data_IF_733189455829
#
_entry.id   IF_733189455829
#
_cell.length_a   1.000
_cell.length_b   1.000
_cell.length_c   1.000
_cell.angle_alpha   90.00
_cell.angle_beta   90.00
_cell.angle_gamma   90.00
#
_symmetry.space_group_name_H-M   'P 1'
#
loop_
_entity.id
_entity.type
_entity.pdbx_description
1 polymer ?
#
# COMPACT_ATOMS: atom_id res chain seq x y z
N UNK A 1 22.66 -1.38 4.42
CA UNK A 1 23.60 -2.18 3.94
C UNK A 1 22.92 -3.54 3.13
N UNK A 2 22.95 -3.70 2.01
CA UNK A 2 22.53 -5.00 1.12
C UNK A 2 23.39 -6.20 1.57
N UNK A 3 23.11 -7.39 2.18
CA UNK A 3 23.57 -8.19 2.10
C UNK A 3 23.81 -9.46 1.00
N UNK A 4 24.66 -9.26 0.07
CA UNK A 4 25.06 -9.71 -1.23
C UNK A 4 23.91 -11.16 -1.25
N UNK A 5 23.40 -11.57 -0.53
CA UNK A 5 22.53 -12.96 -0.75
C UNK A 5 21.08 -13.26 -0.97
N UNK A 6 20.25 -12.28 -1.18
CA UNK A 6 18.93 -12.52 -1.61
C UNK A 6 18.69 -12.44 -2.95
N UNK A 7 18.15 -13.40 -3.95
CA UNK A 7 17.85 -13.00 -5.37
C UNK A 7 16.25 -12.61 -5.53
N UNK A 8 16.26 -11.92 -6.57
CA UNK A 8 14.53 -10.99 -6.52
C UNK A 8 13.48 -11.99 -6.38
N UNK A 9 13.77 -13.40 -6.43
CA UNK A 9 12.52 -14.07 -5.84
C UNK A 9 12.38 -13.66 -4.37
N UNK A 10 13.23 -14.06 -3.51
CA UNK A 10 13.56 -13.87 -2.17
C UNK A 10 13.10 -12.69 -1.88
N UNK A 11 13.38 -11.81 -2.29
CA UNK A 11 12.43 -10.31 -2.29
C UNK A 11 10.87 -10.33 -2.01
N UNK A 12 10.82 -10.80 -3.62
CA UNK A 12 9.36 -10.98 -3.67
C UNK A 12 8.62 -11.82 -2.49
N UNK A 13 8.91 -12.83 -2.23
CA UNK A 13 8.16 -14.31 -0.91
C UNK A 13 8.68 -12.73 0.27
N UNK A 14 9.41 -12.46 0.35
CA UNK A 14 9.66 -11.17 1.72
C UNK A 14 8.39 -10.60 2.01
N UNK A 15 8.52 -9.72 0.80
CA UNK A 15 7.45 -8.31 0.58
C UNK A 15 5.73 -9.09 1.06
N UNK A 16 5.64 -10.41 0.27
CA UNK A 16 4.57 -10.84 -0.01
C UNK A 16 4.00 -11.48 1.55
N UNK A 17 4.97 -12.18 2.61
CA UNK A 17 4.57 -12.79 3.55
C UNK A 17 5.04 -11.56 4.59
N UNK A 18 5.19 -10.34 4.51
CA UNK A 18 5.45 -8.78 5.27
C UNK A 18 4.00 -8.85 5.27
N UNK A 19 3.37 -8.42 4.05
CA UNK A 19 1.89 -7.58 3.82
C UNK A 19 1.29 -8.81 4.03
N UNK A 20 0.98 -9.83 4.47
CA UNK A 20 -0.07 -10.90 4.82
C UNK A 20 -0.12 -10.95 6.44
N UNK A 21 0.77 -10.61 6.99
CA UNK A 21 1.22 -10.39 8.65
C UNK A 21 0.73 -9.40 8.92
N UNK A 22 0.88 -7.89 8.22
CA UNK A 22 0.40 -6.61 8.64
C UNK A 22 -1.24 -6.71 8.09
N UNK A 23 -2.04 -7.56 7.24
CA UNK A 23 -3.11 -7.93 6.90
C UNK A 23 -3.77 -8.49 7.57
N UNK A 24 -3.44 -9.40 8.30
CA UNK A 24 -3.93 -10.28 9.77
C UNK A 24 -3.85 -9.52 10.74
N UNK A 25 -3.13 -8.45 10.97
CA UNK A 25 -2.60 -7.55 12.15
C UNK A 25 -4.04 -6.53 12.30
N UNK A 26 -4.01 -6.22 11.03
CA UNK A 26 -4.93 -4.89 10.72
C UNK A 26 -6.46 -5.59 11.04
N UNK A 27 -6.75 -6.58 10.14
CA UNK A 27 -8.28 -7.16 10.27
C UNK A 27 -8.70 -8.10 12.06
N UNK A 28 -7.51 -8.31 12.50
CA UNK A 28 -7.80 -8.35 14.11
C UNK A 28 -7.74 -6.94 14.65
N UNK A 29 -7.55 -5.85 14.15
CA UNK A 29 -7.09 -4.96 15.28
C UNK A 29 -8.89 -3.93 14.58
N UNK A 30 -8.96 -4.42 13.42
CA UNK A 30 -10.61 -3.79 12.56
C UNK A 30 -11.90 -4.43 13.24
N UNK A 31 -11.22 -5.78 14.11
CA UNK A 31 -12.66 -6.51 14.59
C UNK A 31 -12.70 -5.87 15.86
N UNK A 32 -11.77 -5.20 16.30
CA UNK A 32 -12.09 -4.82 17.94
C UNK A 32 -11.35 -5.77 18.75
N UNK A 33 -10.69 -6.75 17.98
CA UNK A 33 -10.02 -7.94 19.08
C UNK A 33 -9.21 -6.63 20.12
N UNK A 34 -9.34 -7.28 21.64
CA UNK A 34 -8.78 -6.72 22.68
C UNK A 34 -7.25 -6.69 22.27
N UNK A 35 -6.23 -5.53 22.65
CA UNK A 35 -5.37 -4.92 22.22
C UNK A 35 -4.08 -5.15 23.47
N UNK A 36 -4.23 -6.23 23.76
CA UNK A 36 -3.18 -7.00 25.06
C UNK A 36 -1.58 -6.59 24.33
N UNK A 37 -1.07 -6.76 25.55
CA UNK A 37 0.43 -6.86 25.44
C UNK A 37 1.34 -7.63 24.31
N UNK A 38 0.68 -8.67 24.14
CA UNK A 38 1.16 -9.78 23.03
C UNK A 38 1.19 -9.08 21.40
N UNK A 39 -0.10 -8.53 21.21
CA UNK A 39 -0.92 -8.29 20.34
C UNK A 39 0.18 -6.70 19.82
N UNK A 40 0.47 -6.10 21.25
CA UNK A 40 1.26 -4.63 20.73
C UNK A 40 2.86 -4.94 20.19
N UNK A 41 3.20 -6.01 21.16
CA UNK A 41 4.47 -6.54 20.54
C UNK A 41 4.40 -7.28 19.35
N UNK A 42 3.79 -7.81 18.71
CA UNK A 42 3.20 -8.74 17.67
C UNK A 42 3.59 -7.45 16.26
N UNK A 43 2.63 -6.19 16.67
CA UNK A 43 2.30 -5.44 15.92
C UNK A 43 3.72 -4.34 15.73
N UNK A 44 4.44 -3.85 17.46
CA UNK A 44 5.54 -3.26 17.03
C UNK A 44 6.65 -3.71 16.07
N UNK A 45 6.88 -5.13 16.21
CA UNK A 45 7.64 -6.38 15.56
C UNK A 45 7.74 -6.14 14.33
N UNK A 46 6.18 -6.31 13.76
CA UNK A 46 5.93 -6.07 12.41
C UNK A 46 6.05 -4.66 11.53
N UNK A 47 6.32 -3.43 12.43
CA UNK A 47 6.32 -1.97 12.10
C UNK A 47 7.84 -2.45 11.41
N UNK A 48 8.83 -2.68 12.90
CA UNK A 48 10.08 -2.89 12.89
C UNK A 48 10.90 -3.43 11.61
N UNK A 49 9.96 -4.67 11.28
CA UNK A 49 10.31 -5.30 10.39
C UNK A 49 10.15 -4.74 8.38
N UNK A 50 8.74 -4.67 8.56
CA UNK A 50 7.87 -3.69 7.09
C UNK A 50 8.80 -2.37 7.15
N UNK A 51 9.13 -2.20 7.70
CA UNK A 51 10.23 -0.28 7.61
C UNK A 51 11.61 -1.15 7.17
N UNK A 52 12.48 -1.71 7.89
CA UNK A 52 13.76 -2.36 7.75
C UNK A 52 13.77 -3.09 6.30
N UNK A 53 12.79 -4.01 5.65
CA UNK A 53 12.89 -4.51 4.72
C UNK A 53 12.58 -3.45 3.62
N UNK A 54 11.70 -2.44 3.38
CA UNK A 54 10.96 -1.79 2.97
C UNK A 54 12.30 -0.61 2.63
N UNK A 55 13.36 -0.10 3.35
CA UNK A 55 14.57 0.76 3.17
C UNK A 55 15.78 -0.12 2.82
N UNK A 56 15.74 -1.64 3.15
CA UNK A 56 16.88 -2.05 2.54
C UNK A 56 15.85 -3.15 1.13
N UNK A 57 15.22 -2.71 0.32
CA UNK A 57 15.05 -2.55 -1.16
C UNK A 57 16.10 -2.62 -2.00
N UNK A 58 16.58 -3.37 -2.90
CA UNK A 58 17.36 -2.14 -4.19
C UNK A 58 16.65 -1.39 -4.72
N UNK A 59 17.35 -0.31 -5.36
CA UNK A 59 16.64 0.56 -6.40
C UNK A 59 15.56 -0.61 -7.54
N UNK A 60 14.63 0.23 -7.64
CA UNK A 60 13.49 -0.53 -8.89
C UNK A 60 14.06 -0.49 -10.09
N UNK A 61 14.77 0.50 -10.96
CA UNK A 61 15.54 0.59 -11.84
C UNK A 61 16.84 0.11 -11.86
N UNK A 62 17.22 -0.83 -12.27
CA UNK A 62 18.27 -1.54 -12.40
C UNK A 62 19.51 -1.32 -13.35
N UNK A 63 20.54 -1.26 -12.90
CA UNK A 63 21.44 -0.62 -14.38
C UNK A 63 21.02 -1.51 -15.47
N UNK A 64 21.18 -1.10 -16.72
CA UNK A 64 20.49 -2.06 -17.71
C UNK A 64 21.55 -2.71 -18.34
N UNK A 65 23.51 -3.22 -17.73
CA UNK A 65 24.14 -3.85 -18.45
C UNK A 65 24.19 -5.06 -17.86
N UNK A 66 23.84 -5.56 -16.80
CA UNK A 66 23.65 -7.19 -16.65
C UNK A 66 22.75 -8.15 -16.38
N UNK A 67 21.78 -7.69 -17.02
CA UNK A 67 19.83 -8.71 -17.24
C UNK A 67 19.47 -8.66 -18.60
N UNK A 68 19.70 -9.91 -18.79
CA UNK A 68 19.17 -10.97 -19.99
C UNK A 68 17.68 -10.55 -20.23
N UNK A 69 16.88 -9.78 -19.18
CA UNK A 69 15.46 -9.40 -19.29
C UNK A 69 15.08 -8.28 -18.57
N UNK A 70 15.61 -7.20 -18.59
CA UNK A 70 15.20 -6.64 -17.77
C UNK A 70 13.68 -5.90 -17.21
N UNK A 71 12.61 -6.39 -17.75
CA UNK A 71 11.27 -6.35 -17.86
C UNK A 71 10.76 -7.58 -16.74
N UNK A 72 11.11 -8.43 -16.91
CA UNK A 72 10.66 -9.16 -16.36
C UNK A 72 11.65 -9.28 -14.58
N UNK A 73 12.11 -8.72 -14.41
CA UNK A 73 13.27 -8.52 -13.00
C UNK A 73 12.45 -7.17 -12.60
N UNK A 74 11.94 -6.29 -13.17
CA UNK A 74 11.10 -5.32 -12.89
C UNK A 74 9.70 -5.73 -12.41
N UNK A 75 9.18 -6.68 -13.14
CA UNK A 75 7.52 -6.97 -12.63
C UNK A 75 7.93 -7.37 -11.61
N UNK A 76 9.09 -8.69 -10.89
CA UNK A 76 9.41 -9.45 -9.92
C UNK A 76 9.66 -8.37 -8.52
N UNK A 77 10.42 -7.39 -9.05
CA UNK A 77 10.38 -6.25 -7.89
C UNK A 77 9.33 -5.25 -7.87
N UNK A 78 8.58 -5.24 -8.41
CA UNK A 78 7.52 -4.49 -8.34
C UNK A 78 6.61 -4.93 -7.53
N UNK A 79 6.14 -6.04 -7.58
CA UNK A 79 5.56 -6.89 -6.32
C UNK A 79 6.01 -6.47 -5.18
N UNK A 80 7.73 -6.79 -4.98
CA UNK A 80 8.12 -6.93 -4.16
C UNK A 80 8.34 -5.34 -3.17
N UNK A 81 8.15 -4.31 -3.79
CA UNK A 81 8.09 -3.10 -3.07
C UNK A 81 6.61 -2.57 -3.01
N UNK A 82 5.42 -2.98 -4.04
CA UNK A 82 4.30 -2.77 -3.63
C UNK A 82 4.04 -3.57 -2.43
N UNK A 83 4.43 -4.80 -2.15
CA UNK A 83 4.14 -5.70 -1.06
C UNK A 83 4.28 -5.17 0.48
N UNK A 84 5.88 -4.74 -0.10
CA UNK A 84 6.60 -4.35 1.33
C UNK A 84 6.13 -2.56 1.73
N UNK A 85 5.13 -1.35 0.73
CA UNK A 85 5.15 -0.41 0.84
C UNK A 85 3.89 -0.61 1.55
N UNK A 86 3.05 -1.43 0.92
CA UNK A 86 1.27 -1.57 1.47
C UNK A 86 1.56 -2.42 2.46
N UNK A 87 2.39 -3.53 3.04
CA UNK A 87 2.56 -3.75 4.38
C UNK A 87 2.98 -2.54 5.23
N UNK A 88 4.00 -1.68 5.08
CA UNK A 88 3.89 -0.74 6.18
C UNK A 88 2.96 0.27 6.23
N UNK A 89 1.89 0.50 5.29
CA UNK A 89 0.88 1.24 4.96
C UNK A 89 -0.39 0.69 6.09
N UNK A 90 -0.58 -0.13 5.98
CA UNK A 90 -1.25 -1.01 6.97
C UNK A 90 -0.78 -1.37 8.52
N UNK A 91 0.65 -1.71 8.31
CA UNK A 91 0.55 -2.07 9.65
C UNK A 91 1.02 -0.79 10.37
N UNK A 92 1.42 0.46 10.30
CA UNK A 92 1.31 2.00 10.81
C UNK A 92 0.11 2.51 10.80
N UNK A 93 -1.00 1.49 10.18
CA UNK A 93 -2.18 2.38 10.12
C UNK A 93 -3.37 2.19 11.35
N UNK A 94 -2.54 0.93 11.78
CA UNK A 94 -3.25 0.34 13.66
C UNK A 94 -2.58 1.26 14.17
N UNK A 95 -1.28 1.97 14.53
CA UNK A 95 -0.76 2.75 15.51
C UNK A 95 -0.78 4.15 15.33
N UNK A 96 -1.51 4.91 14.17
CA UNK A 96 -1.35 5.98 13.77
C UNK A 96 -2.20 7.19 14.52
N UNK A 97 -3.57 6.24 15.08
CA UNK A 97 -4.08 7.38 16.38
C UNK A 97 -2.70 7.28 17.76
N UNK A 98 -1.84 7.07 18.11
CA UNK A 98 -1.12 6.57 18.89
C UNK A 98 -0.06 7.53 18.87
N UNK A 99 0.76 6.91 17.46
CA UNK A 99 1.85 7.79 16.95
C UNK A 99 1.76 8.63 15.64
N UNK A 100 1.89 9.68 15.92
CA UNK A 100 2.12 11.04 14.52
C UNK A 100 2.46 10.56 13.59
N UNK A 101 3.83 10.09 14.34
CA UNK A 101 5.18 9.69 13.15
C UNK A 101 4.84 8.05 12.39
N UNK A 102 3.89 7.53 12.94
CA UNK A 102 3.36 6.31 12.14
C UNK A 102 2.65 7.22 10.42
N UNK A 103 1.91 8.08 11.12
CA UNK A 103 1.28 8.37 9.41
C UNK A 103 2.70 9.14 8.38
N UNK A 104 3.40 9.49 8.88
CA UNK A 104 4.49 10.64 7.89
C UNK A 104 5.21 8.77 7.20
N UNK A 105 5.45 7.83 8.15
CA UNK A 105 6.17 6.52 7.56
C UNK A 105 4.79 6.05 6.16
N UNK A 106 3.80 6.42 6.43
CA UNK A 106 2.77 5.72 5.64
C UNK A 106 2.62 7.08 4.31
N UNK A 107 2.98 8.15 4.47
CA UNK A 107 2.40 9.15 3.49
C UNK A 107 4.14 8.43 2.52
N UNK A 108 5.05 8.01 2.90
CA UNK A 108 6.52 8.26 2.65
C UNK A 108 6.57 6.86 1.27
N UNK A 109 5.91 5.52 2.40
CA UNK A 109 5.58 4.27 1.70
C UNK A 109 4.81 4.07 0.52
N UNK A 110 3.25 5.64 0.45
CA UNK A 110 2.61 5.25 0.06
C UNK A 110 3.29 6.34 -1.49
N UNK A 111 4.09 7.51 -1.12
CA UNK A 111 4.76 8.06 -2.46
C UNK A 111 5.64 7.18 -3.28
N UNK A 112 6.37 6.48 -2.40
CA UNK A 112 7.56 5.63 -3.23
C UNK A 112 6.59 4.73 -3.88
N UNK A 113 5.70 3.52 -2.95
CA UNK A 113 4.79 2.89 -4.20
C UNK A 113 4.57 3.44 -5.33
N UNK A 114 3.89 4.77 -5.45
CA UNK A 114 3.25 5.70 -6.47
C UNK A 114 4.33 5.64 -7.27
N UNK A 115 5.53 6.02 -7.16
CA UNK A 115 6.52 5.91 -8.09
C UNK A 115 6.45 4.06 -9.18
N UNK A 116 6.68 3.27 -8.41
CA UNK A 116 6.23 1.71 -8.97
C UNK A 116 4.96 1.95 -9.32
N UNK A 117 3.81 2.17 -9.23
CA UNK A 117 2.39 2.28 -10.66
C UNK A 117 2.87 2.85 -11.57
N UNK A 118 3.53 4.36 -11.19
CA UNK A 118 3.51 5.09 -12.35
C UNK A 118 4.45 4.05 -13.65
N UNK A 119 5.14 3.58 -12.99
CA UNK A 119 5.97 2.70 -13.89
C UNK A 119 5.66 1.10 -14.50
N UNK A 120 5.05 0.65 -13.70
CA UNK A 120 4.07 0.10 -14.07
C UNK A 120 2.81 -0.06 -15.01
N UNK A 121 2.23 1.29 -14.93
CA UNK A 121 1.54 1.95 -15.84
C UNK A 121 1.66 2.04 -17.05
N UNK A 122 2.93 1.80 -17.41
CA UNK A 122 3.51 2.23 -18.90
C UNK A 122 4.21 0.59 -19.24
N UNK A 123 4.20 -0.16 -18.17
CA UNK A 123 5.11 -1.56 -18.83
C UNK A 123 4.09 -2.14 -19.65
N UNK A 124 5.36 -3.08 -20.76
CA UNK A 124 4.59 -4.03 -21.43
C UNK A 124 3.16 -5.05 -20.78
N UNK A 125 2.03 -5.19 -21.02
CA UNK A 125 1.04 -5.85 -20.55
C UNK A 125 1.49 -7.07 -20.00
N UNK A 126 2.60 -7.85 -20.76
CA UNK A 126 3.12 -9.31 -20.45
C UNK A 126 3.73 -9.49 -19.48
N UNK A 127 4.33 -8.07 -18.82
CA UNK A 127 4.92 -7.91 -17.52
C UNK A 127 4.30 -7.08 -16.54
N UNK A 128 2.98 -6.82 -16.54
CA UNK A 128 2.30 -6.80 -15.10
C UNK A 128 1.63 -7.73 -14.52
N UNK A 129 2.13 -8.29 -13.50
CA UNK A 129 2.26 -9.16 -12.46
C UNK A 129 0.99 -9.21 -11.57
N UNK A 130 0.23 -10.34 -11.75
CA UNK A 130 -1.43 -10.73 -11.63
C UNK A 130 -1.44 -10.25 -10.16
N UNK A 131 -0.39 -10.41 -8.97
CA UNK A 131 -0.31 -10.16 -7.61
C UNK A 131 0.22 -8.37 -7.13
N UNK A 132 0.22 -7.80 -8.27
CA UNK A 132 0.70 -6.56 -8.21
C UNK A 132 -0.84 -5.47 -7.47
N UNK A 133 -1.81 -6.37 -8.20
CA UNK A 133 -3.28 -5.48 -7.71
C UNK A 133 -3.91 -5.71 -6.59
N UNK A 134 -3.56 -7.01 -6.03
CA UNK A 134 -3.83 -6.89 -4.58
C UNK A 134 -2.91 -6.31 -3.90
N UNK A 135 -1.48 -5.98 -3.71
CA UNK A 135 -0.70 -5.54 -3.04
C UNK A 135 -0.71 -3.80 -3.28
N UNK A 136 -1.68 -3.16 -4.22
CA UNK A 136 -2.24 -1.88 -3.97
C UNK A 136 -3.26 -1.49 -3.42
N UNK A 137 -4.25 -2.37 -2.69
CA UNK A 137 -5.54 -2.11 -2.15
C UNK A 137 -4.79 -1.16 -0.71
N UNK A 138 -4.05 -1.65 -0.26
CA UNK A 138 -3.84 -0.56 1.10
C UNK A 138 -3.80 0.56 0.68
N UNK A 139 -2.74 0.84 -0.55
CA UNK A 139 -2.45 1.91 -0.67
C UNK A 139 -3.40 3.20 -1.87
N UNK A 140 -4.38 2.70 -1.94
CA UNK A 140 -5.59 3.45 -3.01
C UNK A 140 -6.69 3.54 -1.32
N UNK A 141 -6.90 2.81 -0.57
CA UNK A 141 -7.37 3.17 1.09
C UNK A 141 -6.58 4.20 1.86
N UNK A 142 -4.99 4.44 1.52
CA UNK A 142 -4.71 5.64 2.57
C UNK A 142 -5.25 6.46 1.35
N UNK A 143 -4.52 6.64 -0.24
CA UNK A 143 -4.22 7.61 -0.93
C UNK A 143 -5.94 8.09 -0.77
N UNK A 144 -7.01 7.52 -0.65
CA UNK A 144 -8.39 8.17 -0.82
C UNK A 144 -8.75 8.80 0.60
N UNK A 145 -8.14 7.90 1.97
CA UNK A 145 -8.01 9.02 3.12
C UNK A 145 -7.26 10.20 2.87
N UNK A 146 -5.98 10.25 2.56
CA UNK A 146 -5.12 11.49 2.54
C UNK A 146 -5.82 12.81 1.73
N UNK A 147 -6.51 12.53 0.46
CA UNK A 147 -7.05 13.08 -0.12
C UNK A 147 -8.27 13.65 0.59
N UNK A 148 -9.51 12.90 1.11
CA UNK A 148 -10.31 13.56 2.03
C UNK A 148 -9.76 14.37 3.09
N UNK A 149 -8.70 14.30 3.70
CA UNK A 149 -8.32 14.70 4.94
C UNK A 149 -7.52 16.37 4.16
N UNK A 150 -6.94 16.13 3.38
CA UNK A 150 -6.44 17.20 2.52
C UNK A 150 -7.73 18.30 2.07
N UNK A 151 -8.81 18.00 1.74
CA UNK A 151 -9.94 18.47 1.25
C UNK A 151 -10.94 19.29 2.99
N UNK A 152 -10.50 18.18 3.53
CA UNK A 152 -11.09 19.07 4.93
C UNK A 152 -10.10 19.80 5.33
N UNK A 153 -9.36 20.42 5.03
CA UNK A 153 -8.05 21.25 5.31
C UNK A 153 -8.37 22.34 4.09
N UNK A 154 -8.95 22.41 3.69
CA UNK A 154 -8.78 22.93 2.37
C UNK A 154 -7.51 23.87 1.94
N UNK A 155 -6.50 21.95 1.58
CA UNK A 155 -5.22 22.20 1.51
C UNK A 155 -5.50 21.57 -0.63
N UNK A 156 -5.92 22.58 -1.73
CA UNK A 156 -6.57 22.20 -2.67
C UNK A 156 -5.45 21.38 -3.77
N UNK A 157 -4.45 22.11 -3.73
CA UNK A 157 -3.26 21.62 -4.33
C UNK A 157 -2.90 20.11 -4.15
N UNK A 158 -2.69 20.15 -2.88
CA UNK A 158 -2.35 18.73 -2.25
C UNK A 158 -3.50 17.45 -2.55
N UNK A 159 -4.42 17.59 -2.14
CA UNK A 159 -6.10 17.24 -2.53
C UNK A 159 -5.97 16.72 -4.44
N UNK A 160 -5.48 17.56 -5.35
CA UNK A 160 -5.07 17.53 -6.68
C UNK A 160 -3.94 16.28 -6.59
N UNK A 161 -3.42 16.82 -6.32
CA UNK A 161 -1.89 15.71 -6.18
C UNK A 161 -2.41 14.52 -6.11
N UNK A 162 -2.81 13.76 -5.14
CA UNK A 162 -3.13 12.90 -4.45
C UNK A 162 -4.28 12.25 -5.32
N UNK A 163 -5.07 12.81 -5.61
CA UNK A 163 -6.06 12.76 -6.59
C UNK A 163 -5.79 12.23 -8.43
N UNK A 164 -4.24 12.96 -8.37
CA UNK A 164 -3.62 12.38 -9.32
C UNK A 164 -3.10 11.20 -9.61
N UNK A 165 -2.83 10.47 -8.24
CA UNK A 165 -2.01 9.55 -7.94
C UNK A 165 -3.01 8.34 -7.94
N UNK A 166 -4.46 8.59 -7.37
CA UNK A 166 -5.19 8.02 -7.51
C UNK A 166 -5.70 7.02 -8.84
N UNK A 167 -5.79 8.64 -9.93
CA UNK A 167 -5.91 8.34 -11.15
C UNK A 167 -5.20 7.00 -11.90
N UNK A 168 -3.33 7.19 -11.82
CA UNK A 168 -2.39 6.37 -12.28
C UNK A 168 -2.68 4.81 -11.17
N UNK A 169 -3.02 4.95 -9.96
CA UNK A 169 -3.15 3.47 -9.49
C UNK A 169 -4.74 3.00 -10.32
N UNK A 170 -5.75 3.88 -10.38
CA UNK A 170 -6.62 3.26 -10.92
C UNK A 170 -6.48 2.72 -12.67
N UNK A 171 -6.03 3.26 -13.34
CA UNK A 171 -5.49 3.13 -14.85
C UNK A 171 -4.81 1.95 -14.58
N UNK A 172 -3.92 1.97 -13.84
CA UNK A 172 -2.97 0.43 -13.41
C UNK A 172 -3.56 -0.61 -13.38
N UNK A 173 -4.81 -0.30 -12.16
CA UNK A 173 -5.66 -1.80 -12.00
C UNK A 173 -6.34 -2.13 -13.10
N UNK A 174 -7.04 -1.17 -14.01
CA UNK A 174 -7.65 -1.82 -15.07
C UNK A 174 -7.11 -2.68 -16.04
N UNK A 175 -5.40 -2.26 -16.28
CA UNK A 175 -4.35 -2.80 -17.37
C UNK A 175 -3.85 -4.07 -16.03
N UNK A 176 -4.20 -4.51 -15.02
CA UNK A 176 -4.39 -5.93 -14.12
C UNK A 176 -5.34 -6.29 -14.48
N UNK A 177 -6.95 -5.92 -15.02
CA UNK A 177 -8.16 -6.64 -14.84
C UNK A 177 -8.02 -6.54 -16.48
N UNK A 178 -7.84 -6.25 -17.73
CA UNK A 178 -7.65 -6.22 -18.37
C UNK A 178 -6.88 -7.72 -18.89
N UNK A 179 -6.35 -8.17 -18.09
CA UNK A 179 -5.17 -9.00 -18.46
C UNK A 179 -5.66 -10.76 -17.74
N UNK A 180 -6.29 -10.22 -16.23
CA UNK A 180 -6.55 -11.06 -15.06
C UNK A 180 -8.14 -10.64 -14.89
N UNK A 181 -9.05 -10.91 -15.55
CA UNK A 181 -10.46 -10.03 -15.63
C UNK A 181 -11.11 -11.10 -14.54
N UNK A 182 -10.70 -12.29 -13.86
CA UNK A 182 -11.47 -12.56 -12.60
C UNK A 182 -11.06 -12.08 -11.39
N UNK A 183 -9.69 -12.27 -11.26
CA UNK A 183 -9.20 -11.29 -10.14
C UNK A 183 -9.74 -9.79 -10.08
N UNK A 184 -9.77 -9.72 -11.86
CA UNK A 184 -9.97 -7.85 -11.59
C UNK A 184 -11.58 -7.78 -10.92
N UNK A 185 -12.47 -8.41 -10.82
CA UNK A 185 -13.52 -8.31 -10.47
C UNK A 185 -13.95 -7.86 -8.83
N UNK A 186 -12.99 -8.99 -8.11
CA UNK A 186 -13.13 -9.37 -6.58
C UNK A 186 -12.16 -8.04 -6.15
N UNK A 187 -10.93 -7.85 -7.09
CA UNK A 187 -10.42 -6.23 -6.76
C UNK A 187 -11.26 -5.15 -6.76
N UNK A 188 -11.97 -4.71 -7.72
CA UNK A 188 -12.71 -3.80 -7.92
C UNK A 188 -14.05 -3.74 -6.71
N UNK A 189 -14.70 -5.12 -6.46
CA UNK A 189 -15.30 -5.30 -5.12
C UNK A 189 -14.72 -4.94 -4.16
N UNK A 190 -13.47 -4.65 -3.39
CA UNK A 190 -12.77 -4.56 -2.59
C UNK A 190 -12.45 -2.86 -2.47
N UNK A 191 -12.08 -2.54 -3.62
CA UNK A 191 -11.84 -0.85 -3.95
C UNK A 191 -13.05 -0.41 -3.08
N UNK A 192 -14.37 -0.49 -4.01
CA UNK A 192 -15.80 -0.08 -3.70
C UNK A 192 -16.12 -0.06 -2.71
N UNK A 193 -16.33 -1.45 -1.48
CA UNK A 193 -16.02 -1.69 -0.09
C UNK A 193 -14.93 -0.51 0.37
N UNK A 194 -13.70 -0.16 0.19
CA UNK A 194 -12.77 0.95 0.58
C UNK A 194 -13.41 2.31 0.58
N UNK A 195 -14.13 2.77 -0.64
CA UNK A 195 -14.96 3.99 -0.86
C UNK A 195 -16.13 3.80 0.26
N UNK A 196 -16.62 2.87 0.34
CA UNK A 196 -17.89 3.08 1.51
C UNK A 196 -17.73 2.83 2.63
N UNK A 197 -16.72 1.84 2.76
CA UNK A 197 -16.04 2.10 4.20
C UNK A 197 -15.47 3.85 5.01
N UNK A 198 -14.78 4.79 3.97
CA UNK A 198 -14.16 5.71 4.27
C UNK A 198 -15.87 6.93 4.07
N UNK A 199 -16.80 6.51 3.37
CA UNK A 199 -17.45 7.17 3.20
C UNK A 199 -18.72 6.78 4.94
N UNK A 200 -18.69 6.36 5.30
CA UNK A 200 -19.01 5.87 7.16
C UNK A 200 -17.96 6.41 7.98
N UNK A 201 -17.09 6.25 7.56
CA UNK A 201 -16.27 6.81 8.97
C UNK A 201 -16.15 8.48 8.87
N UNK A 202 -16.56 9.30 7.85
CA UNK A 202 -17.05 10.88 7.68
C UNK A 202 -18.27 11.16 8.18
N UNK A 203 -18.75 10.31 8.40
CA UNK A 203 -20.32 10.34 8.30
C UNK A 203 -20.72 10.68 10.00
N UNK A 204 -20.00 9.12 10.50
CA UNK A 204 -19.65 9.56 11.98
C UNK A 204 -19.10 10.40 12.66
N UNK A 205 -17.73 10.76 12.13
CA UNK A 205 -16.96 11.96 12.45
C UNK A 205 -18.11 13.17 12.61
N UNK A 206 -18.97 13.12 11.37
CA UNK A 206 -20.26 14.79 11.96
C UNK A 206 -20.54 14.57 12.49
N UNK A 207 -21.33 13.96 13.12
CA UNK A 207 -22.81 13.16 13.86
C UNK A 207 -21.72 13.71 15.11
N UNK A 208 -20.59 13.54 15.73
CA UNK A 208 -19.81 13.23 16.64
C UNK A 208 -19.57 14.62 17.00
N UNK A 209 -19.02 15.48 16.02
CA UNK A 209 -19.11 17.32 16.31
C UNK A 209 -20.38 17.63 16.06
N UNK A 210 -21.31 17.46 15.92
CA UNK A 210 -22.54 17.81 16.39
C UNK A 210 -23.64 17.87 16.91
N UNK A 211 -23.38 16.62 18.03
CA UNK A 211 -23.39 16.57 19.22
C UNK A 211 -22.97 17.24 20.62
N UNK A 212 -22.21 17.85 20.64
CA UNK A 212 -21.36 18.40 22.23
C UNK A 212 -22.47 19.38 22.21
N UNK A 213 -23.24 19.45 23.43
CA UNK A 213 -23.81 20.60 24.12
C UNK A 213 -23.33 21.76 24.91
#
# INVERSE_FOLDING_TARGET
MWTHKDNFQALRQKGIALLHRASVLSGRAAAGCPMDEAMWDDITATCRATLAFARGLPDFRLPEYDVHNPDAIGSILAIAHAAAYSAVIQVHGIVALAQPLAREEQLKAAKRAMVIVKEMSTARPSYIPHFFGWALAPIHKFLLREKMQLEELHHEAGAAAVQSDLNALSHTLRRVGELYPIPASVLAEMLDRNVETLKLEMVGKQMNLSGGP
#
